data_IF_214259769344
#
_entry.id   IF_214259769344
#
_cell.length_a   1.000
_cell.length_b   1.000
_cell.length_c   1.000
_cell.angle_alpha   90.00
_cell.angle_beta   90.00
_cell.angle_gamma   90.00
#
_symmetry.space_group_name_H-M   'P 1'
#
loop_
_entity.id
_entity.type
_entity.pdbx_description
1 polymer ?
#
# COMPACT_ATOMS: atom_id res chain seq x y z
N UNK A 1 72.47 -11.16 -24.12
CA UNK A 1 71.08 -9.66 -24.10
C UNK A 1 70.83 -9.17 -24.31
N UNK A 2 69.71 -8.42 -24.39
CA UNK A 2 69.64 -6.69 -25.26
C UNK A 2 70.13 -6.25 -26.45
N UNK A 3 69.43 -6.82 -27.55
CA UNK A 3 67.78 -5.86 -27.88
C UNK A 3 67.66 -4.61 -27.66
N UNK A 4 67.50 -3.96 -28.37
CA UNK A 4 66.48 -2.80 -29.16
C UNK A 4 66.71 -2.21 -30.61
N UNK A 5 65.57 -1.75 -31.12
CA UNK A 5 65.58 -1.67 -32.43
C UNK A 5 64.92 -0.35 -32.69
N UNK A 6 64.82 0.43 -33.69
CA UNK A 6 64.36 1.20 -34.90
C UNK A 6 64.44 2.96 -34.46
N UNK A 7 64.91 3.39 -34.94
CA UNK A 7 64.92 4.70 -35.68
C UNK A 7 63.12 5.17 -36.10
N UNK A 8 62.46 6.52 -35.45
CA UNK A 8 61.70 6.87 -35.97
C UNK A 8 61.41 7.97 -36.13
N UNK A 9 60.98 9.19 -37.26
CA UNK A 9 61.03 10.26 -37.65
C UNK A 9 60.32 11.57 -36.50
N UNK A 10 60.73 12.34 -36.34
CA UNK A 10 60.36 13.65 -36.97
C UNK A 10 58.75 13.72 -37.41
N UNK A 11 57.79 15.23 -37.36
CA UNK A 11 57.98 17.01 -36.65
C UNK A 11 56.79 17.25 -35.84
N UNK A 12 56.38 18.32 -36.39
CA UNK A 12 56.74 19.81 -34.96
C UNK A 12 56.27 20.43 -34.74
N UNK A 13 56.50 21.22 -33.61
CA UNK A 13 55.74 22.22 -32.22
C UNK A 13 54.47 22.53 -33.06
N UNK A 14 53.27 22.57 -32.42
CA UNK A 14 52.31 23.68 -32.65
C UNK A 14 51.93 24.21 -30.96
N UNK A 15 52.06 25.46 -31.64
CA UNK A 15 51.75 26.78 -30.65
C UNK A 15 50.86 26.46 -29.75
N UNK A 16 51.31 26.85 -28.52
CA UNK A 16 50.30 27.27 -27.25
C UNK A 16 50.00 28.56 -27.49
N UNK A 17 48.65 27.75 -27.78
CA UNK A 17 47.21 28.78 -27.72
C UNK A 17 46.67 28.65 -26.18
N UNK A 18 47.71 29.98 -25.56
CA UNK A 18 46.80 30.29 -24.42
C UNK A 18 45.44 30.86 -24.42
N UNK A 19 44.69 29.39 -24.00
CA UNK A 19 42.65 29.78 -23.87
C UNK A 19 42.73 29.99 -22.50
N UNK A 20 42.09 31.70 -22.82
CA UNK A 20 41.90 31.78 -21.36
C UNK A 20 40.46 31.46 -20.52
N UNK A 21 40.93 30.90 -19.55
CA UNK A 21 39.84 30.41 -19.00
C UNK A 21 39.05 30.95 -17.99
N UNK A 22 37.59 31.72 -18.90
CA UNK A 22 36.77 32.52 -18.30
C UNK A 22 36.07 31.60 -17.21
N UNK A 23 36.28 32.46 -16.10
CA UNK A 23 35.85 31.96 -15.05
C UNK A 23 34.04 32.21 -14.96
N UNK A 24 33.45 31.66 -15.37
CA UNK A 24 31.79 32.02 -15.22
C UNK A 24 31.49 31.85 -13.16
N UNK A 25 31.40 33.17 -12.94
CA UNK A 25 30.86 33.28 -11.72
C UNK A 25 29.35 32.56 -11.17
N UNK A 26 29.48 31.62 -10.16
CA UNK A 26 28.32 31.15 -9.83
C UNK A 26 27.51 31.66 -9.43
N UNK A 27 26.05 31.19 -9.84
CA UNK A 27 25.43 32.43 -9.61
C UNK A 27 24.77 32.30 -7.42
N UNK A 28 24.43 33.32 -7.58
CA UNK A 28 24.53 33.68 -6.07
C UNK A 28 23.11 32.59 -5.70
N UNK A 29 22.88 31.41 -4.17
CA UNK A 29 21.78 31.16 -4.07
C UNK A 29 20.89 31.77 -3.77
N UNK A 30 19.82 32.41 -4.60
CA UNK A 30 18.57 32.99 -3.88
C UNK A 30 17.63 32.04 -3.13
N UNK A 31 17.90 33.05 -1.83
CA UNK A 31 17.30 32.18 -0.33
C UNK A 31 15.50 31.72 -1.19
N UNK A 32 15.26 30.71 -1.01
CA UNK A 32 14.03 29.77 -1.29
C UNK A 32 13.22 30.21 0.00
N UNK A 33 12.01 29.64 -0.57
CA UNK A 33 10.82 30.44 0.74
C UNK A 33 10.96 29.04 1.64
N UNK A 34 10.51 29.51 2.75
CA UNK A 34 10.90 28.16 4.01
C UNK A 34 9.47 27.35 3.36
N UNK A 35 10.11 26.26 3.02
CA UNK A 35 9.22 24.88 2.68
C UNK A 35 8.27 25.07 4.03
N UNK A 36 6.62 25.30 4.35
CA UNK A 36 5.96 24.69 5.20
C UNK A 36 5.86 23.72 5.15
N UNK A 37 6.56 22.37 5.32
CA UNK A 37 6.36 20.75 5.99
C UNK A 37 4.98 21.06 6.46
N UNK A 38 3.83 20.74 6.05
CA UNK A 38 2.80 20.65 6.31
C UNK A 38 3.03 18.92 7.10
N UNK A 39 3.04 19.32 8.49
CA UNK A 39 3.06 17.85 9.41
C UNK A 39 1.78 17.26 9.09
N UNK A 40 1.74 16.10 8.18
CA UNK A 40 0.34 15.00 8.46
C UNK A 40 0.17 14.83 9.61
N UNK A 41 -0.72 14.88 10.31
CA UNK A 41 -1.22 14.18 11.84
C UNK A 41 -1.08 13.27 11.75
N UNK A 42 0.25 12.12 11.76
CA UNK A 42 -0.18 10.36 11.52
C UNK A 42 -1.17 10.07 12.85
N UNK A 43 -2.05 9.63 12.48
CA UNK A 43 -3.33 8.76 13.15
C UNK A 43 -2.45 7.52 13.58
N UNK A 44 -2.75 7.28 14.91
CA UNK A 44 -2.25 5.79 15.34
C UNK A 44 -3.21 4.62 14.60
N UNK A 45 -2.29 3.65 14.68
CA UNK A 45 -3.55 2.80 14.12
C UNK A 45 -4.42 2.17 15.18
N UNK A 46 -5.88 2.00 15.37
CA UNK A 46 -6.90 1.57 16.17
C UNK A 46 -6.20 0.60 16.88
N UNK A 47 -6.33 0.11 18.19
CA UNK A 47 -6.12 -0.66 18.83
C UNK A 47 -6.78 -1.84 18.50
N UNK A 48 -6.11 -2.97 18.70
CA UNK A 48 -6.72 -4.55 18.19
C UNK A 48 -8.00 -4.44 19.19
N UNK A 49 -9.52 -5.04 18.78
CA UNK A 49 -10.09 -5.38 19.48
C UNK A 49 -11.69 -4.19 20.10
N UNK A 50 -11.14 -3.00 19.74
CA UNK A 50 -11.46 -1.68 20.16
C UNK A 50 -12.88 -1.81 18.79
N UNK A 51 -13.75 -0.83 18.94
CA UNK A 51 -14.72 -0.67 18.55
C UNK A 51 -14.86 -0.27 16.60
N UNK A 52 -13.33 1.14 16.97
CA UNK A 52 -12.96 1.52 15.55
C UNK A 52 -11.76 0.43 15.02
N UNK A 53 -11.70 -0.44 15.25
CA UNK A 53 -10.59 -1.15 14.97
C UNK A 53 -10.65 -2.06 13.52
N UNK A 54 -10.62 -2.58 12.42
CA UNK A 54 -10.93 -3.63 11.71
C UNK A 54 -11.16 -5.11 11.74
N UNK A 55 -12.10 -5.64 12.31
CA UNK A 55 -11.95 -7.03 12.49
C UNK A 55 -12.35 -7.77 11.52
N UNK A 56 -11.36 -9.10 11.25
CA UNK A 56 -11.28 -10.01 10.28
C UNK A 56 -11.86 -11.17 10.81
N UNK A 57 -12.93 -11.87 10.40
CA UNK A 57 -13.67 -12.63 10.57
C UNK A 57 -13.99 -13.56 9.54
N UNK A 58 -13.08 -14.02 8.41
CA UNK A 58 -13.16 -14.88 7.53
C UNK A 58 -14.25 -14.51 6.54
N UNK A 59 -14.87 -13.42 6.62
CA UNK A 59 -15.89 -12.26 5.47
C UNK A 59 -15.74 -11.46 5.61
N UNK A 60 -16.02 -11.26 4.26
CA UNK A 60 -15.91 -9.32 3.79
C UNK A 60 -14.27 -9.23 3.75
N UNK A 61 -13.47 -10.02 3.44
CA UNK A 61 -12.12 -10.10 2.69
C UNK A 61 -11.59 -8.23 2.04
N UNK A 62 -12.63 -7.80 1.66
CA UNK A 62 -12.13 -6.98 0.75
C UNK A 62 -12.46 -5.72 1.27
N UNK A 63 -13.85 -5.65 2.53
CA UNK A 63 -13.94 -4.31 3.09
C UNK A 63 -12.73 -4.42 4.69
N UNK A 64 -12.54 -5.46 4.86
CA UNK A 64 -11.71 -5.97 6.25
C UNK A 64 -9.90 -5.07 5.61
N UNK A 65 -9.41 -5.70 4.34
CA UNK A 65 -8.01 -5.12 3.82
C UNK A 65 -8.65 -3.35 3.42
N UNK A 66 -9.29 -3.30 2.62
CA UNK A 66 -9.82 -1.66 2.89
C UNK A 66 -9.79 -0.63 4.24
N UNK A 67 -10.50 -1.42 5.02
CA UNK A 67 -10.32 -0.47 6.09
C UNK A 67 -8.90 -0.72 6.79
N UNK A 68 -8.06 -1.87 7.03
CA UNK A 68 -6.70 -2.04 7.79
C UNK A 68 -5.65 -0.89 6.77
N UNK A 69 -6.42 -1.26 5.47
CA UNK A 69 -5.05 -0.33 4.30
C UNK A 69 -5.27 1.26 4.85
N UNK A 70 -6.47 1.77 4.99
CA UNK A 70 -6.79 3.13 5.24
C UNK A 70 -6.28 3.66 6.71
N UNK A 71 -6.26 2.47 8.00
CA UNK A 71 -5.87 3.19 8.78
C UNK A 71 -4.08 3.06 8.75
N UNK A 72 -3.43 1.98 8.06
CA UNK A 72 -1.93 2.03 7.67
C UNK A 72 -1.61 3.07 7.33
N UNK A 73 -2.40 3.30 5.70
CA UNK A 73 -1.84 4.88 4.93
C UNK A 73 -2.16 6.18 6.28
N UNK A 74 -3.14 6.24 6.87
CA UNK A 74 -3.28 7.64 7.74
C UNK A 74 -2.36 7.15 9.22
N UNK A 75 -1.65 5.92 9.49
CA UNK A 75 -0.58 6.19 10.43
C UNK A 75 0.64 5.99 9.78
N UNK A 76 1.03 5.40 8.25
CA UNK A 76 2.39 5.40 7.96
C UNK A 76 2.78 4.42 8.04
N UNK A 77 2.81 3.01 7.65
CA UNK A 77 3.05 1.70 7.85
C UNK A 77 3.57 1.55 6.77
N UNK A 78 5.26 0.87 6.99
CA UNK A 78 5.57 0.25 5.94
C UNK A 78 5.15 -1.05 6.21
N UNK A 79 5.56 -1.55 4.59
CA UNK A 79 4.53 -2.99 4.39
C UNK A 79 5.25 -4.17 5.45
N UNK A 80 6.18 -4.23 5.82
CA UNK A 80 6.96 -4.81 6.93
C UNK A 80 5.98 -5.10 8.28
N UNK A 81 5.63 -3.96 8.82
CA UNK A 81 4.80 -3.07 9.79
C UNK A 81 3.34 -3.73 10.06
N UNK A 82 2.95 -3.85 8.41
CA UNK A 82 1.36 -3.92 8.24
C UNK A 82 1.32 -5.87 8.17
N UNK A 83 2.37 -6.21 7.54
CA UNK A 83 2.55 -7.66 7.84
C UNK A 83 2.73 -7.96 9.12
N UNK A 84 3.51 -7.67 10.01
CA UNK A 84 3.65 -7.74 11.54
C UNK A 84 2.07 -7.44 12.35
N UNK A 85 1.63 -6.75 11.75
CA UNK A 85 0.38 -6.47 12.43
C UNK A 85 -1.09 -6.52 12.03
N UNK A 86 -1.13 -6.89 10.63
CA UNK A 86 -2.06 -7.89 10.25
C UNK A 86 -3.03 -8.92 11.20
N UNK A 87 -2.20 -9.79 11.50
CA UNK A 87 -2.80 -11.04 12.39
C UNK A 87 -3.40 -10.62 13.98
N UNK A 88 -2.94 -9.60 14.12
CA UNK A 88 -3.72 -8.64 15.53
C UNK A 88 -4.86 -8.53 15.65
N UNK A 89 -5.53 -8.25 14.16
CA UNK A 89 -6.76 -7.99 13.89
C UNK A 89 -7.65 -8.65 13.38
N UNK A 90 -7.13 -10.39 13.16
CA UNK A 90 -7.86 -11.46 12.94
C UNK A 90 -8.35 -11.97 13.91
N UNK A 91 -9.33 -12.68 14.22
CA UNK A 91 -9.92 -13.82 15.09
C UNK A 91 -8.73 -14.61 15.62
N UNK A 92 -8.63 -15.30 16.38
CA UNK A 92 -7.44 -16.37 17.03
C UNK A 92 -7.13 -17.54 15.91
N UNK A 93 -8.41 -17.91 15.13
CA UNK A 93 -8.32 -19.06 13.83
C UNK A 93 -7.89 -18.41 12.83
N UNK A 94 -8.00 -17.60 12.40
CA UNK A 94 -7.33 -16.78 11.56
C UNK A 94 -5.68 -16.43 11.87
N UNK A 95 -5.85 -15.72 12.97
CA UNK A 95 -4.46 -15.24 13.04
C UNK A 95 -3.80 -16.57 13.08
N UNK A 96 -3.97 -17.46 13.41
CA UNK A 96 -2.79 -18.59 13.04
C UNK A 96 -2.47 -19.10 11.54
N UNK A 97 -3.82 -19.41 11.13
CA UNK A 97 -3.83 -19.29 9.39
C UNK A 97 -2.87 -18.25 9.01
N UNK A 98 -3.13 -16.82 8.96
CA UNK A 98 -2.31 -16.15 8.85
C UNK A 98 -0.65 -15.91 9.07
N UNK A 99 -0.25 -15.98 10.36
CA UNK A 99 0.60 -15.92 10.58
C UNK A 99 1.60 -16.87 10.17
N UNK A 100 1.36 -18.42 9.50
CA UNK A 100 1.41 -19.49 8.95
C UNK A 100 2.19 -18.71 7.32
N UNK A 101 1.78 -18.15 6.72
CA UNK A 101 1.97 -17.36 5.14
C UNK A 101 3.13 -17.67 5.60
N UNK A 102 3.94 -18.02 4.08
CA UNK A 102 5.64 -17.85 3.83
C UNK A 102 5.89 -16.08 3.68
N UNK A 103 4.81 -15.55 2.95
CA UNK A 103 4.50 -13.94 2.45
C UNK A 103 4.54 -13.31 4.17
N UNK A 104 4.61 -13.66 5.01
CA UNK A 104 4.60 -13.05 6.51
C UNK A 104 6.07 -12.72 6.37
N UNK A 105 6.44 -13.75 6.57
CA UNK A 105 8.01 -13.68 7.18
C UNK A 105 8.77 -13.08 5.61
N UNK A 106 8.60 -13.06 4.49
CA UNK A 106 8.89 -12.25 3.56
C UNK A 106 8.65 -10.85 3.56
N UNK A 107 7.85 -10.14 4.77
CA UNK A 107 7.24 -9.13 4.26
C UNK A 107 6.36 -8.48 3.45
N UNK A 108 6.23 -9.39 2.34
CA UNK A 108 5.47 -9.21 1.05
C UNK A 108 4.06 -8.60 1.54
N UNK A 109 3.57 -7.83 1.72
CA UNK A 109 2.34 -7.01 1.95
C UNK A 109 1.46 -7.51 0.78
N UNK A 110 2.19 -7.20 -0.59
CA UNK A 110 0.95 -7.65 -2.05
C UNK A 110 0.54 -9.13 -1.80
N UNK A 111 1.48 -9.96 -1.18
CA UNK A 111 1.67 -11.10 -1.77
C UNK A 111 0.62 -11.93 -0.53
N UNK A 112 0.84 -11.42 0.87
CA UNK A 112 -0.25 -11.32 1.95
C UNK A 112 -1.34 -11.18 1.77
N UNK A 113 -2.26 -9.88 0.81
CA UNK A 113 -3.19 -9.91 0.34
C UNK A 113 -4.00 -10.81 -0.73
N UNK A 114 -2.65 -10.87 -1.40
CA UNK A 114 -3.43 -11.81 -2.29
C UNK A 114 -3.62 -13.17 -2.29
N UNK A 115 -2.57 -13.80 -0.92
CA UNK A 115 -2.84 -14.94 -0.64
C UNK A 115 -4.50 -15.26 0.39
N UNK A 116 -4.04 -13.94 1.36
CA UNK A 116 -5.95 -13.99 2.00
C UNK A 116 -7.28 -13.48 1.22
N UNK A 117 -6.92 -12.92 0.12
CA UNK A 117 -7.76 -13.12 -1.39
C UNK A 117 -8.59 -14.68 -1.51
N UNK A 118 -7.16 -15.39 -2.02
CA UNK A 118 -7.28 -17.02 -2.26
C UNK A 118 -7.84 -18.15 -0.85
N UNK A 119 -7.68 -17.73 -0.05
CA UNK A 119 -8.10 -18.13 1.19
C UNK A 119 -9.40 -18.13 1.74
N UNK A 120 -10.19 -16.77 1.55
CA UNK A 120 -11.20 -16.49 2.42
C UNK A 120 -12.17 -15.91 0.86
N UNK A 121 -11.66 -15.27 -0.13
CA UNK A 121 -12.84 -14.97 -0.93
C UNK A 121 -12.36 -15.64 -2.50
N UNK A 122 -12.02 -17.16 -2.73
CA UNK A 122 -11.75 -17.78 -3.72
C UNK A 122 -12.48 -17.27 -5.27
N UNK A 123 -14.26 -17.25 -4.88
CA UNK A 123 -15.01 -17.27 -6.12
C UNK A 123 -14.91 -15.79 -6.63
N UNK A 124 -14.31 -14.65 -5.76
CA UNK A 124 -14.51 -12.88 -5.53
C UNK A 124 -16.23 -13.02 -5.39
N UNK A 125 -16.64 -13.25 -4.44
CA UNK A 125 -17.91 -13.33 -3.65
C UNK A 125 -18.66 -12.12 -4.44
N UNK A 126 -19.54 -12.61 -5.28
CA UNK A 126 -20.35 -11.32 -5.79
C UNK A 126 -21.46 -10.96 -5.17
N UNK A 127 -21.41 -9.50 -5.11
CA UNK A 127 -22.90 -8.88 -4.49
C UNK A 127 -23.79 -10.00 -4.68
N UNK A 128 -24.49 -10.26 -3.34
CA UNK A 128 -25.41 -11.22 -3.02
C UNK A 128 -26.66 -11.10 -3.35
N UNK A 129 -26.87 -9.55 -3.93
CA UNK A 129 -27.85 -8.72 -4.17
C UNK A 129 -27.72 -7.39 -5.32
N UNK A 130 -28.26 -7.39 -6.60
CA UNK A 130 -28.19 -6.28 -7.30
C UNK A 130 -28.93 -5.84 -6.49
N UNK A 131 -28.63 -4.37 -7.49
CA UNK A 131 -30.45 -3.45 -7.16
C UNK A 131 -31.49 -3.34 -7.54
N UNK A 132 -31.55 -4.69 -8.77
CA UNK A 132 -33.02 -4.73 -9.18
C UNK A 132 -33.56 -5.96 -8.01
N UNK A 133 -32.57 -6.87 -7.68
CA UNK A 133 -33.32 -7.49 -5.72
C UNK A 133 -33.28 -6.29 -5.29
N UNK A 134 -32.92 -5.56 -4.62
CA UNK A 134 -33.55 -4.61 -3.65
C UNK A 134 -34.53 -3.78 -4.32
N UNK A 135 -34.63 -3.38 -5.45
CA UNK A 135 -36.19 -2.60 -6.20
C UNK A 135 -37.21 -3.61 -6.32
N UNK A 136 -36.46 -5.22 -5.91
CA UNK A 136 -37.89 -6.32 -6.28
C UNK A 136 -38.46 -6.59 -4.98
N UNK A 137 -37.44 -6.17 -3.72
CA UNK A 137 -38.11 -6.44 -2.48
C UNK A 137 -38.87 -5.22 -2.00
N UNK A 138 -37.96 -4.17 -2.12
CA UNK A 138 -39.00 -2.82 -1.75
C UNK A 138 -40.33 -3.09 -1.94
N UNK A 139 -40.61 -3.43 -3.58
CA UNK A 139 -41.99 -3.87 -4.03
C UNK A 139 -42.77 -4.49 -3.55
N UNK A 140 -42.28 -5.41 -2.59
CA UNK A 140 -43.02 -6.15 -2.50
C UNK A 140 -44.01 -6.18 -1.14
N UNK A 141 -43.59 -4.86 -0.77
CA UNK A 141 -44.65 -4.35 1.19
C UNK A 141 -45.74 -5.11 0.89
N UNK A 142 -46.60 -5.95 1.61
CA UNK A 142 -47.66 -6.71 2.05
C UNK A 142 -48.08 -5.03 3.27
N UNK A 143 -49.34 -4.93 2.69
CA UNK A 143 -50.09 -3.91 3.37
C UNK A 143 -50.57 -4.60 4.91
N UNK A 144 -50.18 -4.62 6.04
CA UNK A 144 -50.22 -5.09 7.21
C UNK A 144 -51.28 -4.76 7.37
N UNK A 145 -53.10 -4.95 7.13
CA UNK A 145 -54.38 -4.36 7.20
C UNK A 145 -54.52 -4.84 8.41
N UNK A 146 -54.01 -5.40 9.96
CA UNK A 146 -54.76 -5.86 10.80
C UNK A 146 -53.37 -6.15 11.95
N UNK A 147 -53.95 -6.11 12.93
CA UNK A 147 -52.76 -6.57 14.18
C UNK A 147 -52.77 -7.75 14.36
N UNK A 148 -53.42 -8.55 13.77
CA UNK A 148 -52.99 -10.15 13.49
C UNK A 148 -52.43 -10.58 12.56
N UNK A 149 -51.91 -10.15 11.38
CA UNK A 149 -50.85 -10.31 10.54
C UNK A 149 -49.42 -9.37 10.84
N UNK A 150 -49.69 -8.57 12.03
CA UNK A 150 -48.05 -8.68 12.36
C UNK A 150 -47.93 -9.71 13.39
N UNK A 151 -48.81 -10.54 13.84
CA UNK A 151 -48.12 -11.55 15.19
C UNK A 151 -47.38 -12.69 14.24
N UNK A 152 -47.90 -12.34 13.60
CA UNK A 152 -46.97 -13.72 12.60
C UNK A 152 -45.39 -13.37 12.10
N UNK A 153 -44.74 -12.53 12.32
CA UNK A 153 -43.48 -12.21 13.11
C UNK A 153 -42.72 -12.33 14.12
#
# INVERSE_FOLDING_TARGET
MHATFMQAEIPPAPTVHTAFVQTEIPPVPTPLPPIIQSRTLLTSMPPPFTSQAPKFKGRDVRLFLSQFNGHADGAGLTDAERCARISSYCTPKIQDVVQTLPQIAARDWIGVQNQIYQLYDPEGRRDKYSRMDLVRFSGKSRKIRNATEYAQY
#
